data_IF_759612260152
#
_entry.id   IF_759612260152
#
_cell.length_a   1.000
_cell.length_b   1.000
_cell.length_c   1.000
_cell.angle_alpha   90.00
_cell.angle_beta   90.00
_cell.angle_gamma   90.00
#
_symmetry.space_group_name_H-M   'P 1'
#
loop_
_entity.id
_entity.type
_entity.pdbx_description
1 polymer ?
2 non-polymer ?
3 non-polymer ?
4 non-polymer ?
5 water ?
#
# COMPACT_ATOMS: atom_id res chain seq x y z
N UNK A 19 24.95 -10.89 -14.34
CA UNK A 19 24.52 -9.86 -13.38
C UNK A 19 24.93 -10.23 -11.96
N UNK A 20 24.32 -11.29 -11.43
CA UNK A 20 24.62 -11.82 -10.10
C UNK A 20 24.67 -10.78 -8.98
N UNK A 21 23.49 -10.45 -8.44
CA UNK A 21 23.39 -9.48 -7.36
C UNK A 21 23.15 -10.18 -6.03
N UNK A 22 23.60 -9.56 -4.95
CA UNK A 22 23.17 -9.94 -3.62
C UNK A 22 21.96 -9.08 -3.28
N UNK A 23 20.82 -9.71 -3.01
CA UNK A 23 19.59 -9.01 -2.73
C UNK A 23 19.09 -9.32 -1.33
N UNK A 24 18.81 -8.29 -0.55
CA UNK A 24 18.24 -8.48 0.77
C UNK A 24 16.75 -8.22 0.73
N UNK A 25 16.00 -8.98 1.50
CA UNK A 25 14.58 -8.75 1.58
C UNK A 25 14.23 -8.43 3.01
N UNK A 26 13.70 -7.23 3.22
CA UNK A 26 13.30 -6.78 4.54
C UNK A 26 11.88 -7.19 4.85
N UNK A 27 11.72 -8.18 5.72
CA UNK A 27 10.41 -8.60 6.15
C UNK A 27 10.57 -9.32 7.48
N UNK A 28 9.47 -9.46 8.22
CA UNK A 28 9.52 -10.18 9.48
C UNK A 28 9.35 -11.72 9.40
N UNK A 29 8.87 -12.27 8.28
CA UNK A 29 8.76 -13.74 8.16
C UNK A 29 8.73 -14.33 6.74
N UNK A 30 8.56 -15.67 6.68
CA UNK A 30 8.43 -16.41 5.43
C UNK A 30 6.98 -16.76 5.01
N UNK A 31 6.44 -15.94 4.10
CA UNK A 31 5.09 -16.12 3.55
C UNK A 31 5.22 -16.27 2.02
N UNK A 32 4.11 -16.45 1.27
CA UNK A 32 4.23 -16.76 -0.18
C UNK A 32 5.12 -15.77 -0.89
N UNK A 33 4.87 -14.50 -0.64
CA UNK A 33 5.64 -13.41 -1.23
C UNK A 33 7.11 -13.65 -0.93
N UNK A 34 7.43 -14.11 0.27
CA UNK A 34 8.84 -14.21 0.61
C UNK A 34 9.48 -15.38 -0.10
N UNK A 35 8.77 -16.50 -0.14
CA UNK A 35 9.22 -17.65 -0.92
C UNK A 35 9.29 -17.34 -2.42
N UNK A 36 8.28 -16.66 -2.96
CA UNK A 36 8.21 -16.48 -4.42
C UNK A 36 9.31 -15.61 -5.01
N UNK A 37 10.10 -14.94 -4.17
CA UNK A 37 11.19 -14.13 -4.71
C UNK A 37 12.58 -14.58 -4.34
N UNK A 38 12.71 -15.28 -3.21
CA UNK A 38 13.89 -16.11 -2.97
C UNK A 38 13.93 -16.98 -4.24
N UNK A 39 12.77 -17.55 -4.57
CA UNK A 39 12.58 -18.40 -5.74
C UNK A 39 13.00 -17.69 -7.03
N UNK A 40 12.37 -16.56 -7.32
CA UNK A 40 12.58 -15.89 -8.60
C UNK A 40 13.95 -15.23 -8.73
N UNK A 41 14.57 -14.87 -7.61
CA UNK A 41 15.89 -14.29 -7.67
C UNK A 41 16.98 -15.35 -7.80
N UNK A 42 16.84 -16.49 -7.13
CA UNK A 42 17.83 -17.54 -7.30
C UNK A 42 17.74 -18.08 -8.74
N UNK A 43 16.52 -18.25 -9.24
CA UNK A 43 16.30 -18.71 -10.62
C UNK A 43 16.79 -17.72 -11.66
N UNK A 44 16.18 -16.53 -11.69
CA UNK A 44 16.55 -15.47 -12.65
C UNK A 44 18.01 -15.12 -12.39
N UNK A 45 18.66 -14.52 -13.38
CA UNK A 45 20.11 -14.29 -13.44
C UNK A 45 20.98 -14.65 -12.21
N UNK A 46 20.61 -15.74 -11.52
CA UNK A 46 21.40 -16.35 -10.47
C UNK A 46 21.88 -15.37 -9.43
N UNK A 47 20.93 -14.74 -8.76
CA UNK A 47 21.23 -13.78 -7.72
C UNK A 47 21.22 -14.54 -6.39
N UNK A 48 22.00 -14.05 -5.43
CA UNK A 48 21.94 -14.54 -4.06
C UNK A 48 20.92 -13.72 -3.27
N UNK A 49 20.24 -14.36 -2.32
CA UNK A 49 19.19 -13.71 -1.53
C UNK A 49 19.31 -14.03 -0.03
N UNK A 50 19.28 -12.99 0.79
CA UNK A 50 19.18 -13.15 2.23
C UNK A 50 17.88 -12.48 2.68
N UNK A 51 17.10 -13.14 3.53
CA UNK A 51 15.86 -12.56 4.03
C UNK A 51 16.04 -12.14 5.48
N UNK A 52 15.98 -10.81 5.72
CA UNK A 52 16.33 -10.23 7.02
C UNK A 52 15.12 -9.64 7.74
N UNK A 53 15.01 -9.91 9.04
CA UNK A 53 14.08 -9.17 9.89
C UNK A 53 14.66 -7.76 10.11
N UNK A 54 13.87 -6.71 9.78
CA UNK A 54 14.38 -5.36 10.00
C UNK A 54 14.63 -5.13 11.49
N UNK A 55 13.72 -5.67 12.30
CA UNK A 55 13.82 -5.56 13.74
C UNK A 55 15.10 -6.15 14.35
N UNK A 56 15.79 -6.98 13.59
CA UNK A 56 16.97 -7.67 14.11
C UNK A 56 18.23 -6.99 13.65
N UNK A 57 18.07 -6.02 12.76
CA UNK A 57 19.17 -5.20 12.33
C UNK A 57 19.49 -4.22 13.45
N UNK A 58 20.77 -3.91 13.61
CA UNK A 58 21.21 -2.90 14.55
C UNK A 58 22.48 -2.27 13.99
N UNK A 59 22.68 -0.98 14.23
CA UNK A 59 23.69 -0.25 13.47
C UNK A 59 24.02 1.10 14.09
N UNK A 60 25.19 1.65 13.76
CA UNK A 60 25.51 3.01 14.16
C UNK A 60 25.00 4.01 13.15
N UNK A 61 23.95 4.74 13.51
CA UNK A 61 23.41 5.78 12.64
C UNK A 61 24.39 6.92 12.60
N UNK A 62 25.16 7.06 13.67
CA UNK A 62 26.27 7.99 13.62
C UNK A 62 27.37 7.43 12.68
N UNK A 63 28.66 7.49 13.08
CA UNK A 63 29.68 7.80 12.06
C UNK A 63 29.21 7.47 10.65
N UNK A 64 28.49 8.41 10.03
CA UNK A 64 27.69 8.21 8.80
C UNK A 64 28.02 6.99 7.93
N UNK A 65 26.95 6.32 7.48
CA UNK A 65 26.96 4.99 6.87
C UNK A 65 27.15 3.91 7.94
N UNK A 66 28.33 3.30 8.01
CA UNK A 66 28.63 2.24 8.99
C UNK A 66 27.79 0.97 8.78
N UNK A 67 28.42 -0.17 8.98
CA UNK A 67 27.82 -1.45 8.64
C UNK A 67 26.56 -1.71 9.42
N UNK A 68 25.73 -2.61 8.91
CA UNK A 68 24.53 -3.05 9.62
C UNK A 68 24.79 -4.41 10.26
N UNK A 69 24.45 -4.55 11.54
CA UNK A 69 24.71 -5.79 12.23
C UNK A 69 23.44 -6.62 12.36
N UNK A 70 23.62 -7.93 12.33
CA UNK A 70 22.51 -8.86 12.34
C UNK A 70 23.02 -10.13 12.99
N UNK A 71 22.37 -10.52 14.08
CA UNK A 71 22.77 -11.69 14.86
C UNK A 71 24.28 -11.78 15.10
N UNK A 72 24.88 -10.69 15.57
CA UNK A 72 26.28 -10.71 15.98
C UNK A 72 27.29 -10.53 14.86
N UNK A 73 26.83 -10.59 13.61
CA UNK A 73 27.77 -10.42 12.49
C UNK A 73 27.45 -9.19 11.62
N UNK A 74 28.42 -8.76 10.83
CA UNK A 74 28.22 -7.64 9.90
C UNK A 74 27.66 -8.16 8.59
N UNK A 75 26.59 -7.53 8.11
CA UNK A 75 26.02 -7.85 6.81
C UNK A 75 27.00 -7.50 5.70
N UNK A 76 26.93 -8.24 4.58
CA UNK A 76 28.03 -8.20 3.61
C UNK A 76 27.87 -7.27 2.41
N UNK A 77 26.96 -6.31 2.45
CA UNK A 77 26.69 -5.39 1.32
C UNK A 77 25.85 -5.91 0.18
N UNK A 78 24.63 -5.41 0.13
CA UNK A 78 23.65 -5.84 -0.84
C UNK A 78 23.57 -4.84 -1.98
N UNK A 79 23.50 -5.36 -3.20
CA UNK A 79 23.33 -4.52 -4.37
C UNK A 79 21.95 -3.89 -4.39
N UNK A 80 21.01 -4.54 -3.70
CA UNK A 80 19.63 -4.12 -3.71
C UNK A 80 18.90 -4.61 -2.47
N UNK A 81 17.86 -3.87 -2.07
CA UNK A 81 17.03 -4.30 -0.95
C UNK A 81 15.58 -4.22 -1.35
N UNK A 82 14.85 -5.27 -1.00
CA UNK A 82 13.42 -5.31 -1.25
C UNK A 82 12.72 -5.15 0.10
N UNK A 83 12.28 -3.93 0.41
CA UNK A 83 11.55 -3.70 1.66
C UNK A 83 10.14 -4.22 1.52
N UNK A 84 9.63 -4.80 2.59
CA UNK A 84 8.28 -5.32 2.62
C UNK A 84 7.85 -5.19 4.06
N UNK A 85 7.98 -3.97 4.56
CA UNK A 85 7.86 -3.68 5.97
C UNK A 85 6.40 -3.61 6.40
N UNK A 86 6.13 -4.18 7.57
CA UNK A 86 4.81 -4.22 8.12
C UNK A 86 4.30 -2.87 8.60
N UNK A 87 2.98 -2.75 8.59
CA UNK A 87 2.31 -1.48 8.88
C UNK A 87 2.49 -1.05 10.32
N UNK A 88 3.03 -1.93 11.17
CA UNK A 88 3.15 -1.63 12.59
C UNK A 88 4.60 -1.48 13.05
N UNK A 89 5.51 -1.41 12.09
CA UNK A 89 6.93 -1.49 12.38
C UNK A 89 7.64 -0.53 11.40
N UNK A 90 6.82 0.38 10.90
CA UNK A 90 7.21 1.23 9.80
C UNK A 90 8.24 2.31 10.20
N UNK A 91 8.22 2.79 11.45
CA UNK A 91 9.27 3.71 11.90
C UNK A 91 10.65 3.12 11.96
N UNK A 92 10.78 1.97 12.61
CA UNK A 92 12.09 1.34 12.66
C UNK A 92 12.45 0.71 11.33
N UNK A 93 11.45 0.14 10.65
CA UNK A 93 11.66 -0.53 9.38
C UNK A 93 12.33 0.37 8.38
N UNK A 94 11.77 1.57 8.22
CA UNK A 94 12.30 2.57 7.29
C UNK A 94 13.67 3.10 7.72
N UNK A 95 13.95 3.04 9.02
CA UNK A 95 15.26 3.45 9.51
C UNK A 95 16.31 2.48 9.03
N UNK A 96 16.05 1.19 9.23
CA UNK A 96 16.93 0.15 8.72
C UNK A 96 17.03 0.26 7.21
N UNK A 97 15.89 0.50 6.55
CA UNK A 97 15.89 0.66 5.11
C UNK A 97 16.83 1.78 4.72
N UNK A 98 16.74 2.89 5.46
CA UNK A 98 17.51 4.08 5.16
C UNK A 98 19.00 3.76 5.23
N UNK A 99 19.40 2.97 6.21
CA UNK A 99 20.80 2.57 6.33
C UNK A 99 21.30 1.79 5.14
N UNK A 100 20.47 0.87 4.64
CA UNK A 100 20.86 0.10 3.47
C UNK A 100 21.07 1.05 2.31
N UNK A 101 20.13 2.00 2.15
CA UNK A 101 20.22 2.98 1.08
C UNK A 101 21.52 3.78 1.18
N UNK A 102 21.86 4.22 2.39
CA UNK A 102 23.08 5.00 2.62
C UNK A 102 24.33 4.17 2.34
N UNK A 103 24.21 2.85 2.45
CA UNK A 103 25.31 1.95 2.10
C UNK A 103 25.44 1.63 0.60
N UNK A 104 24.50 2.10 -0.21
CA UNK A 104 24.59 1.92 -1.65
C UNK A 104 23.59 0.95 -2.26
N UNK A 105 22.83 0.25 -1.43
CA UNK A 105 21.83 -0.68 -1.94
C UNK A 105 20.69 0.05 -2.65
N UNK A 106 20.30 -0.42 -3.83
CA UNK A 106 19.11 0.11 -4.50
C UNK A 106 17.87 -0.48 -3.84
N UNK A 107 16.85 0.34 -3.60
CA UNK A 107 15.62 -0.23 -3.04
C UNK A 107 14.44 -0.20 -4.00
N UNK A 108 13.68 -1.28 -4.14
CA UNK A 108 12.43 -1.01 -4.81
C UNK A 108 11.42 -0.60 -3.77
N UNK A 109 10.96 0.64 -3.94
CA UNK A 109 10.32 1.46 -2.92
C UNK A 109 11.36 2.02 -1.95
N UNK A 110 11.63 3.33 -2.07
CA UNK A 110 12.55 3.97 -1.13
C UNK A 110 11.86 4.45 0.16
N UNK A 111 12.61 4.39 1.25
CA UNK A 111 12.21 4.83 2.61
C UNK A 111 11.26 6.01 2.65
N UNK A 112 11.64 7.13 2.06
CA UNK A 112 10.75 8.32 2.10
C UNK A 112 9.40 7.97 1.52
N UNK A 113 9.42 7.37 0.34
CA UNK A 113 8.17 7.02 -0.33
C UNK A 113 7.35 6.07 0.54
N UNK A 114 8.02 5.13 1.18
CA UNK A 114 7.30 4.12 1.96
C UNK A 114 6.66 4.79 3.15
N UNK A 115 7.48 5.55 3.88
CA UNK A 115 7.03 6.34 5.02
C UNK A 115 5.78 7.17 4.67
N UNK A 116 5.91 8.06 3.71
CA UNK A 116 4.79 8.91 3.31
C UNK A 116 3.54 8.11 2.97
N UNK A 117 3.73 6.97 2.30
CA UNK A 117 2.61 6.17 1.81
C UNK A 117 1.80 5.55 2.95
N UNK A 118 2.47 5.32 4.08
CA UNK A 118 1.78 4.72 5.22
C UNK A 118 0.74 5.69 5.74
N UNK A 119 1.03 6.98 5.62
CA UNK A 119 0.12 8.05 6.03
C UNK A 119 -0.98 8.23 4.99
N UNK A 120 -2.17 7.70 5.24
CA UNK A 120 -3.21 7.73 4.20
C UNK A 120 -3.70 9.15 3.95
N UNK A 121 -3.79 9.93 5.03
CA UNK A 121 -4.08 11.36 4.97
C UNK A 121 -3.14 12.14 4.05
N UNK A 122 -1.83 12.07 4.33
CA UNK A 122 -0.86 12.78 3.48
C UNK A 122 -0.97 12.30 2.04
N UNK A 123 -1.17 11.00 1.88
CA UNK A 123 -1.20 10.40 0.55
C UNK A 123 -2.45 10.78 -0.23
N UNK A 124 -3.60 10.76 0.43
CA UNK A 124 -4.83 11.20 -0.20
C UNK A 124 -4.73 12.67 -0.60
N UNK A 125 -4.10 13.47 0.26
CA UNK A 125 -3.93 14.90 -0.02
C UNK A 125 -3.11 15.05 -1.28
N UNK A 126 -1.96 14.37 -1.31
CA UNK A 126 -1.02 14.45 -2.41
C UNK A 126 -1.64 14.03 -3.75
N UNK A 127 -2.37 12.92 -3.73
CA UNK A 127 -3.01 12.43 -4.95
C UNK A 127 -4.01 13.44 -5.44
N UNK A 128 -4.71 14.08 -4.50
CA UNK A 128 -5.73 15.03 -4.87
C UNK A 128 -5.09 16.25 -5.49
N UNK A 129 -3.98 16.69 -4.92
CA UNK A 129 -3.29 17.89 -5.42
C UNK A 129 -2.79 17.64 -6.83
N UNK A 130 -2.37 16.41 -7.10
CA UNK A 130 -1.78 16.09 -8.40
C UNK A 130 -2.80 15.74 -9.47
N UNK A 131 -4.09 15.89 -9.16
CA UNK A 131 -5.13 15.82 -10.17
C UNK A 131 -5.83 14.48 -10.31
N UNK A 132 -5.50 13.55 -9.43
CA UNK A 132 -6.07 12.22 -9.49
C UNK A 132 -7.45 12.12 -8.83
N UNK A 133 -8.46 11.75 -9.61
CA UNK A 133 -9.81 11.56 -9.10
C UNK A 133 -9.93 10.56 -7.97
N UNK A 134 -10.33 11.07 -6.80
CA UNK A 134 -10.70 10.25 -5.66
C UNK A 134 -12.21 10.40 -5.46
N UNK A 135 -12.81 9.54 -4.63
CA UNK A 135 -14.16 9.85 -4.14
C UNK A 135 -14.10 11.14 -3.33
N UNK A 136 -15.17 11.94 -3.21
CA UNK A 136 -15.08 13.11 -2.33
C UNK A 136 -14.86 12.64 -0.90
N UNK A 137 -13.91 13.28 -0.21
CA UNK A 137 -13.43 12.78 1.07
C UNK A 137 -13.20 13.86 2.13
N UNK A 138 -13.76 13.64 3.32
CA UNK A 138 -13.57 14.55 4.43
C UNK A 138 -12.58 14.00 5.45
N UNK A 139 -11.95 14.91 6.17
CA UNK A 139 -10.97 14.57 7.20
C UNK A 139 -11.43 15.20 8.51
N UNK A 140 -11.28 14.46 9.62
CA UNK A 140 -11.74 14.94 10.92
C UNK A 140 -11.06 14.18 12.05
N UNK A 141 -11.17 14.68 13.27
CA UNK A 141 -10.63 13.97 14.43
C UNK A 141 -11.61 14.15 15.57
N UNK A 142 -11.84 15.41 15.95
CA UNK A 142 -12.83 15.74 16.97
C UNK A 142 -13.66 16.92 16.50
N UNK A 143 -14.49 16.69 15.49
CA UNK A 143 -15.09 17.75 14.66
C UNK A 143 -16.05 18.77 15.30
N UNK A 144 -16.58 18.56 16.51
CA UNK A 144 -17.37 19.63 17.18
C UNK A 144 -18.75 20.00 16.60
N UNK A 145 -18.96 19.73 15.32
CA UNK A 145 -20.26 19.93 14.67
C UNK A 145 -20.42 18.85 13.59
N UNK A 146 -20.90 17.67 13.98
CA UNK A 146 -20.97 16.54 13.04
C UNK A 146 -21.89 16.83 11.84
N UNK A 147 -23.00 17.49 12.09
CA UNK A 147 -23.96 17.82 11.04
C UNK A 147 -23.30 18.60 9.90
N UNK A 148 -22.52 19.61 10.25
CA UNK A 148 -21.79 20.36 9.27
C UNK A 148 -20.78 19.47 8.53
N UNK A 149 -20.12 18.57 9.25
CA UNK A 149 -19.16 17.65 8.62
C UNK A 149 -19.81 16.71 7.59
N UNK A 150 -20.99 16.21 7.91
CA UNK A 150 -21.76 15.36 7.03
C UNK A 150 -22.26 16.10 5.79
N UNK A 151 -22.60 17.38 5.96
CA UNK A 151 -23.16 18.19 4.86
C UNK A 151 -22.02 18.52 3.91
N UNK A 152 -20.88 18.84 4.50
CA UNK A 152 -19.61 18.89 3.81
C UNK A 152 -19.47 17.45 3.40
N UNK A 153 -18.79 17.14 2.30
CA UNK A 153 -18.76 15.76 1.78
C UNK A 153 -20.07 15.39 1.07
N UNK A 154 -21.17 16.01 1.48
CA UNK A 154 -22.43 15.91 0.80
C UNK A 154 -23.22 14.67 1.14
N UNK A 155 -22.50 13.56 1.30
CA UNK A 155 -23.11 12.25 1.47
C UNK A 155 -24.29 12.19 2.40
N UNK A 156 -25.26 11.37 2.04
CA UNK A 156 -26.33 11.03 2.95
C UNK A 156 -26.09 9.58 3.31
N UNK A 157 -25.73 8.73 2.32
CA UNK A 157 -24.99 7.51 2.67
C UNK A 157 -23.50 7.71 2.43
N UNK A 158 -22.67 7.40 3.43
CA UNK A 158 -21.22 7.47 3.24
C UNK A 158 -20.44 6.50 4.12
N UNK A 159 -19.16 6.37 3.81
CA UNK A 159 -18.28 5.42 4.49
C UNK A 159 -17.45 6.18 5.48
N UNK A 160 -17.36 5.67 6.70
CA UNK A 160 -16.55 6.30 7.73
C UNK A 160 -15.41 5.34 8.01
N UNK A 161 -14.17 5.83 7.94
CA UNK A 161 -13.02 4.96 8.15
C UNK A 161 -12.18 5.43 9.33
N UNK A 162 -12.25 4.68 10.42
CA UNK A 162 -11.44 4.93 11.59
C UNK A 162 -9.98 4.61 11.32
N UNK A 163 -9.05 5.36 11.91
CA UNK A 163 -7.63 5.11 11.61
C UNK A 163 -6.67 4.91 12.78
N UNK A 164 -6.63 5.85 13.71
CA UNK A 164 -5.69 5.72 14.86
C UNK A 164 -4.22 5.72 14.44
N UNK A 165 -3.61 6.89 14.41
CA UNK A 165 -2.21 7.01 14.02
C UNK A 165 -2.05 6.78 12.55
N UNK A 166 -1.69 5.55 12.21
CA UNK A 166 -1.38 5.19 10.82
C UNK A 166 -1.61 3.70 10.71
N UNK A 167 -2.89 3.34 10.76
CA UNK A 167 -3.26 1.95 10.87
C UNK A 167 -4.52 1.70 10.09
N UNK A 168 -5.64 2.11 10.66
CA UNK A 168 -6.92 1.71 10.13
C UNK A 168 -7.39 0.60 11.03
N UNK A 169 -8.53 0.81 11.66
CA UNK A 169 -9.06 -0.16 12.59
C UNK A 169 -10.56 -0.27 12.35
N UNK A 170 -10.97 0.04 11.12
CA UNK A 170 -12.38 -0.09 10.77
C UNK A 170 -12.92 0.77 9.66
N UNK A 171 -13.78 0.17 8.83
CA UNK A 171 -14.65 0.93 7.95
C UNK A 171 -16.07 0.49 8.18
N UNK A 172 -17.00 1.39 7.88
CA UNK A 172 -18.39 1.16 8.17
C UNK A 172 -19.21 1.99 7.21
N UNK A 173 -20.36 1.47 6.81
CA UNK A 173 -21.25 2.22 5.96
C UNK A 173 -22.30 2.88 6.83
N UNK A 174 -22.59 4.14 6.54
CA UNK A 174 -23.66 4.82 7.23
C UNK A 174 -24.69 5.20 6.19
N UNK A 175 -25.85 4.55 6.24
CA UNK A 175 -26.80 4.67 5.15
C UNK A 175 -27.64 5.93 5.28
N UNK A 176 -27.94 6.31 6.52
CA UNK A 176 -28.75 7.49 6.80
C UNK A 176 -27.93 8.61 7.44
N UNK A 177 -28.54 9.79 7.61
CA UNK A 177 -27.92 10.91 8.31
C UNK A 177 -27.64 10.55 9.77
N UNK A 178 -28.66 9.98 10.43
CA UNK A 178 -28.56 9.60 11.84
C UNK A 178 -27.47 8.56 12.11
N UNK A 179 -27.35 7.58 11.23
CA UNK A 179 -26.30 6.59 11.37
C UNK A 179 -24.94 7.28 11.30
N UNK A 180 -24.74 8.07 10.24
CA UNK A 180 -23.52 8.82 10.08
C UNK A 180 -23.24 9.69 11.31
N UNK A 181 -24.29 10.27 11.89
CA UNK A 181 -24.15 11.04 13.12
C UNK A 181 -23.64 10.18 14.28
N UNK A 182 -24.36 9.12 14.61
CA UNK A 182 -24.01 8.28 15.77
C UNK A 182 -22.60 7.69 15.62
N UNK A 183 -22.24 7.30 14.41
CA UNK A 183 -20.90 6.77 14.16
C UNK A 183 -19.82 7.80 14.47
N UNK A 184 -19.95 8.98 13.86
CA UNK A 184 -18.93 10.02 14.05
C UNK A 184 -18.85 10.38 15.52
N UNK A 185 -20.01 10.59 16.14
CA UNK A 185 -20.08 10.89 17.57
C UNK A 185 -19.42 9.81 18.42
N UNK A 186 -19.50 8.56 17.99
CA UNK A 186 -18.85 7.47 18.69
C UNK A 186 -17.35 7.61 18.66
N UNK A 187 -16.81 7.83 17.46
CA UNK A 187 -15.37 7.91 17.28
C UNK A 187 -14.80 9.21 17.79
N UNK A 188 -15.64 10.24 17.86
CA UNK A 188 -15.23 11.56 18.32
C UNK A 188 -14.47 11.50 19.66
N UNK A 189 -14.85 10.54 20.50
CA UNK A 189 -14.13 10.27 21.73
C UNK A 189 -12.74 9.83 21.33
N UNK A 190 -11.81 10.79 21.35
CA UNK A 190 -10.54 10.69 20.62
C UNK A 190 -9.80 9.36 20.74
N UNK A 191 -10.16 8.54 21.74
CA UNK A 191 -9.57 7.21 21.90
C UNK A 191 -9.72 6.34 20.66
N UNK A 192 -10.27 6.93 19.60
CA UNK A 192 -10.31 6.35 18.27
C UNK A 192 -9.45 7.19 17.32
N UNK A 193 -9.25 8.46 17.66
CA UNK A 193 -8.34 9.34 16.92
C UNK A 193 -8.75 9.53 15.47
N UNK A 194 -7.83 10.02 14.64
CA UNK A 194 -8.13 10.50 13.28
C UNK A 194 -9.20 9.70 12.50
N UNK A 195 -10.03 10.36 11.71
CA UNK A 195 -11.05 9.63 10.95
C UNK A 195 -11.49 10.24 9.60
N UNK A 196 -11.85 9.37 8.66
CA UNK A 196 -12.07 9.76 7.25
C UNK A 196 -13.53 9.54 6.79
N UNK A 197 -14.16 10.57 6.19
CA UNK A 197 -15.48 10.42 5.54
C UNK A 197 -15.42 10.50 4.03
N UNK A 198 -16.03 9.54 3.34
CA UNK A 198 -16.20 9.64 1.90
C UNK A 198 -17.45 8.92 1.47
N UNK A 199 -18.02 9.30 0.32
CA UNK A 199 -19.29 8.71 -0.09
C UNK A 199 -19.20 7.31 -0.67
N UNK A 200 -20.25 6.51 -0.45
CA UNK A 200 -20.36 5.10 -0.91
C UNK A 200 -20.62 5.07 -2.42
N UNK A 201 -20.57 3.88 -3.03
CA UNK A 201 -20.75 3.75 -4.48
C UNK A 201 -21.94 2.96 -5.05
N UNK A 202 -22.04 3.09 -6.37
CA UNK A 202 -22.74 2.18 -7.25
C UNK A 202 -22.01 0.88 -7.10
N UNK A 203 -21.03 0.67 -7.99
CA UNK A 203 -20.07 -0.43 -7.92
C UNK A 203 -20.83 -1.67 -7.52
N UNK A 204 -20.40 -2.33 -6.45
CA UNK A 204 -21.23 -3.26 -5.66
C UNK A 204 -20.35 -4.13 -4.83
N UNK A 205 -19.57 -3.52 -3.96
CA UNK A 205 -18.60 -4.26 -3.19
C UNK A 205 -17.50 -4.76 -4.10
N UNK A 206 -17.46 -4.26 -5.34
CA UNK A 206 -16.42 -4.66 -6.27
C UNK A 206 -15.45 -3.51 -6.51
N UNK A 207 -14.19 -3.73 -6.18
CA UNK A 207 -13.14 -2.81 -6.56
C UNK A 207 -12.11 -3.54 -7.42
N UNK A 208 -11.34 -2.79 -8.19
CA UNK A 208 -10.30 -3.35 -9.02
C UNK A 208 -8.98 -3.08 -8.32
N UNK A 209 -8.16 -4.12 -8.15
CA UNK A 209 -6.82 -3.91 -7.64
C UNK A 209 -5.78 -4.08 -8.73
N UNK A 210 -5.11 -2.99 -9.09
CA UNK A 210 -4.02 -3.05 -10.06
C UNK A 210 -2.70 -3.09 -9.31
N UNK A 211 -1.75 -3.82 -9.87
CA UNK A 211 -0.44 -3.91 -9.28
C UNK A 211 0.55 -3.30 -10.25
N UNK A 212 1.20 -2.23 -9.81
CA UNK A 212 2.14 -1.51 -10.67
C UNK A 212 3.55 -1.90 -10.30
N UNK A 213 4.35 -2.24 -11.32
CA UNK A 213 5.79 -2.39 -11.15
C UNK A 213 6.43 -1.45 -12.14
N UNK A 214 7.19 -0.49 -11.62
CA UNK A 214 7.76 0.54 -12.47
C UNK A 214 6.68 1.29 -13.21
N UNK A 215 6.79 1.35 -14.54
CA UNK A 215 5.91 2.19 -15.34
C UNK A 215 4.80 1.40 -16.06
N UNK A 216 4.48 0.21 -15.55
CA UNK A 216 3.38 -0.56 -16.12
C UNK A 216 2.50 -1.23 -15.06
N UNK A 217 1.24 -1.45 -15.39
CA UNK A 217 0.40 -2.34 -14.60
C UNK A 217 0.69 -3.76 -15.04
N UNK A 218 1.10 -4.57 -14.08
CA UNK A 218 1.69 -5.86 -14.32
C UNK A 218 0.64 -6.97 -14.16
N UNK A 219 -0.33 -6.74 -13.27
CA UNK A 219 -1.44 -7.67 -13.03
C UNK A 219 -2.60 -6.93 -12.40
N UNK A 220 -3.81 -7.50 -12.49
CA UNK A 220 -5.00 -6.80 -11.97
C UNK A 220 -6.16 -7.75 -11.73
N UNK A 221 -6.76 -7.68 -10.55
CA UNK A 221 -7.89 -8.53 -10.25
C UNK A 221 -9.10 -7.74 -9.80
N UNK A 222 -10.28 -8.35 -9.94
CA UNK A 222 -11.51 -7.87 -9.33
C UNK A 222 -11.69 -8.52 -7.98
N UNK A 223 -11.91 -7.71 -6.96
CA UNK A 223 -12.23 -8.21 -5.64
C UNK A 223 -13.70 -7.96 -5.37
N UNK A 224 -14.41 -9.00 -4.95
CA UNK A 224 -15.86 -8.96 -4.91
C UNK A 224 -16.33 -9.23 -3.50
N UNK A 225 -17.32 -8.45 -3.06
CA UNK A 225 -17.79 -8.56 -1.69
C UNK A 225 -18.65 -9.82 -1.50
N UNK A 226 -19.07 -10.05 -0.26
CA UNK A 226 -20.05 -11.09 0.02
C UNK A 226 -21.43 -10.45 0.19
N UNK A 227 -22.44 -11.26 0.45
CA UNK A 227 -23.81 -10.77 0.57
C UNK A 227 -24.02 -9.82 1.76
N UNK A 228 -23.52 -10.22 2.94
CA UNK A 228 -23.62 -9.40 4.14
C UNK A 228 -22.93 -8.06 3.98
N UNK A 229 -23.69 -6.98 4.17
CA UNK A 229 -23.31 -5.61 3.77
C UNK A 229 -22.36 -5.57 2.56
N UNK A 230 -21.28 -4.81 2.67
CA UNK A 230 -20.35 -4.66 1.55
C UNK A 230 -18.93 -5.16 1.87
N UNK A 231 -18.07 -4.26 2.36
CA UNK A 231 -16.63 -4.43 2.38
C UNK A 231 -16.21 -4.75 0.96
N UNK A 232 -15.22 -5.66 0.86
CA UNK A 232 -14.67 -6.24 -0.37
C UNK A 232 -13.27 -6.71 -0.08
N UNK A 233 -12.77 -6.30 1.09
CA UNK A 233 -11.40 -6.57 1.53
C UNK A 233 -10.95 -7.97 1.17
N UNK A 234 -9.68 -8.09 0.76
CA UNK A 234 -9.01 -9.35 0.42
C UNK A 234 -9.75 -10.60 0.92
N UNK A 235 -9.86 -10.73 2.23
CA UNK A 235 -10.88 -11.60 2.83
C UNK A 235 -11.54 -10.97 4.06
N UNK A 236 -12.47 -10.07 3.80
CA UNK A 236 -13.53 -9.72 4.74
C UNK A 236 -14.76 -10.44 4.19
N UNK A 237 -14.48 -11.46 3.37
CA UNK A 237 -15.49 -12.20 2.62
C UNK A 237 -15.20 -12.14 1.12
N UNK A 238 -14.00 -11.68 0.78
CA UNK A 238 -13.64 -11.38 -0.59
C UNK A 238 -13.40 -12.56 -1.50
N UNK A 239 -13.84 -12.44 -2.75
CA UNK A 239 -13.66 -13.45 -3.78
C UNK A 239 -12.98 -12.82 -4.99
N UNK A 240 -11.82 -13.35 -5.39
CA UNK A 240 -11.08 -12.74 -6.49
C UNK A 240 -11.42 -13.36 -7.85
N UNK A 241 -11.29 -12.54 -8.89
CA UNK A 241 -11.45 -13.00 -10.26
C UNK A 241 -10.65 -12.08 -11.17
N UNK A 242 -10.19 -12.61 -12.30
CA UNK A 242 -9.31 -11.88 -13.21
C UNK A 242 -10.04 -10.65 -13.79
N UNK A 243 -9.31 -9.58 -14.11
CA UNK A 243 -9.93 -8.27 -14.42
C UNK A 243 -9.74 -7.74 -15.86
N UNK A 244 -10.69 -6.96 -16.36
CA UNK A 244 -10.53 -6.31 -17.67
C UNK A 244 -10.42 -4.78 -17.54
N UNK A 245 -9.20 -4.33 -17.28
CA UNK A 245 -8.88 -2.91 -17.06
C UNK A 245 -9.01 -2.09 -18.34
N UNK A 246 -9.66 -0.93 -18.24
CA UNK A 246 -9.71 -0.01 -19.37
C UNK A 246 -8.36 0.69 -19.49
N UNK A 247 -7.99 1.14 -20.69
CA UNK A 247 -6.76 1.93 -20.86
C UNK A 247 -6.69 3.12 -19.90
N UNK A 248 -7.81 3.78 -19.66
CA UNK A 248 -7.91 4.87 -18.69
C UNK A 248 -7.55 4.45 -17.26
N UNK A 249 -8.15 3.36 -16.78
CA UNK A 249 -7.81 2.82 -15.47
C UNK A 249 -6.32 2.49 -15.37
N UNK A 250 -5.79 1.88 -16.44
CA UNK A 250 -4.37 1.56 -16.52
C UNK A 250 -3.46 2.80 -16.34
N UNK A 251 -3.74 3.86 -17.11
CA UNK A 251 -3.04 5.15 -16.98
C UNK A 251 -3.06 5.71 -15.56
N UNK A 252 -4.24 5.71 -14.96
CA UNK A 252 -4.44 6.24 -13.62
C UNK A 252 -3.57 5.50 -12.59
N UNK A 253 -3.65 4.17 -12.60
CA UNK A 253 -2.95 3.38 -11.60
C UNK A 253 -1.44 3.57 -11.72
N UNK A 254 -0.98 3.84 -12.93
CA UNK A 254 0.42 4.13 -13.14
C UNK A 254 0.78 5.54 -12.64
N UNK A 255 -0.11 6.50 -12.91
CA UNK A 255 0.11 7.87 -12.43
C UNK A 255 0.13 7.95 -10.89
N UNK A 256 -0.83 7.27 -10.24
CA UNK A 256 -0.88 7.21 -8.79
C UNK A 256 0.46 6.77 -8.18
N UNK A 257 1.02 5.67 -8.69
CA UNK A 257 2.29 5.17 -8.18
C UNK A 257 3.43 6.17 -8.42
N UNK A 258 3.39 6.82 -9.58
CA UNK A 258 4.39 7.81 -9.94
C UNK A 258 4.32 9.01 -8.99
N UNK A 259 3.11 9.46 -8.70
CA UNK A 259 2.85 10.55 -7.78
C UNK A 259 3.38 10.24 -6.40
N UNK A 260 3.19 8.99 -5.96
CA UNK A 260 3.64 8.55 -4.65
C UNK A 260 5.13 8.21 -4.63
N UNK A 261 5.76 8.28 -5.81
CA UNK A 261 7.14 7.83 -5.98
C UNK A 261 7.39 6.40 -5.49
N UNK A 262 6.44 5.52 -5.77
CA UNK A 262 6.57 4.11 -5.46
C UNK A 262 7.01 3.28 -6.68
N UNK A 263 8.02 2.43 -6.51
CA UNK A 263 8.44 1.55 -7.60
C UNK A 263 7.52 0.35 -7.75
N UNK A 264 7.00 -0.12 -6.62
CA UNK A 264 6.03 -1.19 -6.61
C UNK A 264 4.85 -0.73 -5.78
N UNK A 265 3.64 -0.84 -6.32
CA UNK A 265 2.49 -0.40 -5.57
C UNK A 265 1.21 -1.14 -5.93
N UNK A 266 0.35 -1.29 -4.93
CA UNK A 266 -1.01 -1.74 -5.18
C UNK A 266 -2.02 -0.61 -5.19
N UNK A 267 -2.56 -0.29 -6.35
CA UNK A 267 -3.61 0.73 -6.46
C UNK A 267 -5.01 0.11 -6.52
N UNK A 268 -5.91 0.56 -5.65
CA UNK A 268 -7.29 0.09 -5.67
C UNK A 268 -8.20 1.13 -6.29
N UNK A 269 -9.06 0.69 -7.19
CA UNK A 269 -9.85 1.59 -7.99
C UNK A 269 -11.32 1.22 -7.92
N UNK A 270 -12.17 2.22 -7.74
CA UNK A 270 -13.60 1.97 -7.72
C UNK A 270 -14.21 2.51 -8.99
N UNK A 271 -15.11 1.75 -9.60
CA UNK A 271 -15.78 2.19 -10.81
C UNK A 271 -17.04 2.99 -10.53
N UNK A 272 -16.90 4.31 -10.52
CA UNK A 272 -18.06 5.18 -10.36
C UNK A 272 -18.62 5.56 -11.72
N UNK A 273 -19.89 5.97 -11.72
CA UNK A 273 -20.54 6.50 -12.92
C UNK A 273 -19.68 7.58 -13.58
N UNK A 274 -19.24 8.54 -12.77
CA UNK A 274 -18.39 9.63 -13.25
C UNK A 274 -17.05 9.12 -13.80
N UNK A 275 -16.64 7.93 -13.38
CA UNK A 275 -15.39 7.35 -13.82
C UNK A 275 -14.64 6.60 -12.75
N UNK A 276 -13.45 6.09 -13.09
CA UNK A 276 -12.66 5.34 -12.11
C UNK A 276 -12.05 6.24 -11.03
N UNK A 277 -12.14 5.82 -9.77
CA UNK A 277 -11.63 6.60 -8.63
C UNK A 277 -10.63 5.80 -7.80
N UNK A 278 -9.48 6.41 -7.49
CA UNK A 278 -8.48 5.73 -6.66
C UNK A 278 -8.91 5.78 -5.21
N UNK A 279 -8.92 4.63 -4.57
CA UNK A 279 -9.42 4.53 -3.22
C UNK A 279 -8.28 4.40 -2.23
N UNK A 280 -7.16 3.85 -2.69
CA UNK A 280 -6.02 3.54 -1.82
C UNK A 280 -4.79 3.17 -2.64
N UNK A 281 -3.61 3.43 -2.09
CA UNK A 281 -2.35 3.01 -2.71
C UNK A 281 -1.45 2.34 -1.67
N UNK A 282 -1.02 1.11 -1.93
CA UNK A 282 -0.17 0.35 -1.01
C UNK A 282 1.23 0.14 -1.54
N UNK A 283 2.23 0.32 -0.69
CA UNK A 283 3.62 0.15 -1.11
C UNK A 283 4.13 -1.29 -0.90
N UNK A 284 3.33 -2.12 -0.24
CA UNK A 284 3.67 -3.53 -0.07
C UNK A 284 2.51 -4.45 -0.39
N UNK A 285 2.02 -4.43 -1.65
CA UNK A 285 0.88 -5.29 -2.02
C UNK A 285 1.19 -6.78 -1.88
N UNK A 286 0.22 -7.55 -1.40
CA UNK A 286 0.35 -8.98 -1.33
C UNK A 286 0.31 -9.57 -2.73
N UNK A 287 1.03 -10.66 -2.92
CA UNK A 287 1.13 -11.28 -4.23
C UNK A 287 0.22 -12.49 -4.41
N UNK A 288 0.01 -13.26 -3.33
CA UNK A 288 -0.65 -14.56 -3.46
C UNK A 288 -1.99 -14.56 -4.20
N UNK A 289 -2.97 -13.84 -3.69
CA UNK A 289 -4.28 -13.76 -4.32
C UNK A 289 -4.19 -13.40 -5.79
N UNK A 290 -3.48 -12.32 -6.09
CA UNK A 290 -3.38 -11.82 -7.46
C UNK A 290 -2.52 -12.70 -8.39
N UNK A 291 -1.46 -13.30 -7.87
CA UNK A 291 -0.67 -14.22 -8.68
C UNK A 291 -1.45 -15.49 -9.02
N UNK A 292 -2.08 -16.10 -8.02
CA UNK A 292 -2.82 -17.33 -8.23
C UNK A 292 -4.04 -17.10 -9.11
N UNK A 293 -4.59 -15.90 -9.05
CA UNK A 293 -5.82 -15.63 -9.80
C UNK A 293 -5.52 -15.45 -11.28
N UNK A 294 -4.35 -14.91 -11.59
CA UNK A 294 -4.02 -14.52 -12.96
C UNK A 294 -2.98 -15.39 -13.61
N UNK A 295 -2.16 -16.03 -12.80
CA UNK A 295 -1.05 -16.83 -13.30
C UNK A 295 0.15 -16.03 -13.74
N UNK A 296 0.19 -14.76 -13.37
CA UNK A 296 1.27 -13.87 -13.82
C UNK A 296 2.46 -13.98 -12.88
N UNK A 297 3.68 -13.98 -13.42
CA UNK A 297 4.87 -14.05 -12.58
C UNK A 297 5.29 -12.66 -12.10
N UNK A 298 4.61 -12.19 -11.05
CA UNK A 298 4.81 -10.83 -10.58
C UNK A 298 6.18 -10.66 -9.89
N UNK A 299 6.51 -11.60 -9.01
CA UNK A 299 7.80 -11.59 -8.34
C UNK A 299 8.95 -11.46 -9.34
N UNK A 300 8.81 -12.08 -10.50
CA UNK A 300 9.81 -11.99 -11.52
C UNK A 300 9.93 -10.61 -12.17
N UNK A 301 8.79 -9.96 -12.39
CA UNK A 301 8.78 -8.61 -12.94
C UNK A 301 9.47 -7.65 -11.94
N UNK A 302 9.43 -8.00 -10.66
CA UNK A 302 10.06 -7.16 -9.63
C UNK A 302 11.58 -7.30 -9.63
N UNK A 303 12.07 -8.53 -9.66
CA UNK A 303 13.50 -8.80 -9.80
C UNK A 303 14.02 -8.20 -11.11
N UNK A 304 13.23 -8.34 -12.16
CA UNK A 304 13.61 -7.79 -13.46
C UNK A 304 13.80 -6.28 -13.32
N UNK A 305 12.89 -5.63 -12.60
CA UNK A 305 12.96 -4.18 -12.42
C UNK A 305 14.23 -3.78 -11.70
N UNK A 306 14.58 -4.56 -10.69
CA UNK A 306 15.81 -4.35 -9.96
C UNK A 306 16.98 -4.46 -10.93
N UNK A 307 17.02 -5.51 -11.73
CA UNK A 307 18.06 -5.70 -12.76
C UNK A 307 18.26 -4.50 -13.69
N UNK A 308 17.16 -3.84 -14.06
CA UNK A 308 17.22 -2.68 -14.94
C UNK A 308 17.71 -1.39 -14.23
N UNK A 309 17.74 -1.40 -12.91
CA UNK A 309 17.97 -0.16 -12.15
C UNK A 309 19.07 -0.17 -11.09
N UNK A 310 19.44 -1.34 -10.59
CA UNK A 310 20.49 -1.44 -9.60
C UNK A 310 21.88 -1.51 -10.25
N UNK A 311 22.81 -0.75 -9.69
CA UNK A 311 24.18 -0.70 -10.22
C UNK A 311 25.08 -1.73 -9.54
N UNK A 312 25.74 -2.56 -10.34
CA UNK A 312 26.68 -3.55 -9.81
C UNK A 312 28.06 -3.39 -10.44
X LIG B 1 -8.61 -1.92 1.33
X LIG B 1 -9.60 -2.80 0.62
X LIG B 1 -8.23 -2.39 2.71
X LIG B 1 -7.43 -1.53 0.47
X LIG B 1 -10.49 -0.19 2.67
X LIG B 1 -10.26 -1.05 3.90
X LIG B 1 -10.52 1.32 2.78
X LIG B 1 -9.41 -0.53 1.52
X LIG B 1 -11.88 -0.67 2.02
X LIG B 1 -12.60 -1.84 2.43
X LIG B 1 -13.55 -2.22 1.30
X LIG B 1 -14.75 -1.46 1.43
X LIG B 1 -12.99 -1.90 -0.08
X LIG B 1 -12.46 -3.04 -0.74
X LIG B 1 -14.14 -1.33 -0.87
X LIG B 1 -14.70 -2.28 -1.80
X LIG B 1 -15.18 -0.95 0.16
X LIG B 1 -15.17 0.53 0.16
X LIG B 1 -14.27 1.30 0.81
X LIG B 1 -14.51 2.61 0.60
X LIG B 1 -15.58 2.70 -0.20
X LIG B 1 -16.35 3.81 -0.79
X LIG B 1 -16.00 5.11 -0.54
X LIG B 1 -17.41 3.47 -1.55
X LIG B 1 -17.75 2.19 -1.79
X LIG B 1 -17.09 1.13 -1.28
X LIG B 1 -16.01 1.32 -0.49
X LIG C 1 -0.04 16.01 0.42
X LIG C 1 0.97 16.99 -0.01
X LIG C 1 0.57 17.81 -1.24
X LIG C 1 -0.55 18.31 -1.36
X LIG C 1 2.30 16.30 -0.27
X LIG C 1 2.96 15.75 0.95
X LIG C 1 4.43 15.59 0.75
X LIG C 1 4.94 16.09 -0.27
X LIG C 1 5.07 14.96 1.59
X LIG C 1 1.41 18.00 -2.14
X LIG D 1 -2.65 -6.05 0.72
X LIG D 1 -3.98 -5.59 1.09
X LIG D 1 -2.05 -6.76 1.86
X LIG D 1 -2.72 -6.95 -0.42
X LIG D 1 -1.83 -4.89 0.39
X LIG E 1 1.18 0.10 2.74
X LIG E 1 2.13 1.17 2.48
X LIG E 1 -0.16 0.68 2.77
X LIG E 1 1.26 -0.91 1.69
X LIG E 1 1.46 -0.54 4.02
X LIG F 1 19.98 -15.72 9.16
X LIG F 1 19.89 -14.89 7.96
X LIG F 1 21.23 -15.44 9.88
X LIG F 1 18.84 -15.46 10.04
X LIG F 1 19.96 -17.13 8.78
X LIG G 1 31.94 -0.15 10.28
X LIG G 1 31.51 0.65 9.13
X LIG G 1 33.04 0.52 10.97
X LIG G 1 30.84 -0.33 11.22
X LIG G 1 32.41 -1.45 9.81
X LIG H 1 12.35 -6.25 -19.05
X LIG H 1 13.05 -5.33 -18.17
X LIG H 1 11.80 -7.36 -18.27
X LIG H 1 11.27 -5.56 -19.74
X LIG H 1 13.30 -6.77 -20.02
#
# INVERSE_FOLDING_TARGET
MGSSHHHHHHSSGLVPRGSHMKIAILSRDGTLYSCKRLREAAIQRGHLVEILDPLSCYMNINPAASSIHYKGRKLPHFDAVIPRIGTAITFYGTAALRQFEMLGSYPLNESVAIARARDKLRSMQLLARQGIDLPVTGIAHSPDDTSDLIDMVGGAPLVVKLVEGTQGIGVVLAETRQAAESVIDAFRGLNAHILVQEYIKEAQGCDIRCLVVGDEVVAAIERRAKEGDFRSNLHRGGAASVASITPQEREIAIKAARTMALDVAGVDILRANRGPLVMEVNASPGLEGIEKTTGIDIAGKMIRWIERHATTEYCLKTGG
ADP PB O1B O2B O3B PA O1A O2A O3A O5' C5' C4' O4' C3' O3' C2' O2' C1' N9 C8 N7 C5 C6 N6 N1 C2 N3 C4
GLU N CA C O CB CG CD OE1 OE2 OXT
SO4 S O1 O2 O3 O4
SO4 S O1 O2 O3 O4
SO4 S O1 O2 O3 O4
SO4 S O1 O2 O3 O4
SO4 S O1 O2 O3 O4
#
